data_IF_807668034662
#
_entry.id   IF_807668034662
#
_cell.length_a   1.000
_cell.length_b   1.000
_cell.length_c   1.000
_cell.angle_alpha   90.00
_cell.angle_beta   90.00
_cell.angle_gamma   90.00
#
_symmetry.space_group_name_H-M   'P 1'
#
loop_
_entity.id
_entity.type
_entity.pdbx_description
1 polymer ?
#
# COMPACT_ATOMS: atom_id res chain seq x y z
N UNK A 1 -3.27 -33.37 -9.16
CA UNK A 1 -1.93 -32.71 -9.83
C UNK A 1 -2.91 -31.30 -9.49
N UNK A 2 -2.59 -30.74 -8.35
CA UNK A 2 -2.85 -29.13 -8.03
C UNK A 2 -2.44 -28.47 -9.25
N UNK A 3 -3.22 -27.80 -9.97
CA UNK A 3 -2.82 -26.67 -10.48
C UNK A 3 -2.42 -25.25 -9.45
N UNK A 4 -1.79 -25.57 -8.86
CA UNK A 4 -1.08 -24.58 -8.03
C UNK A 4 -0.14 -23.46 -8.67
N UNK A 5 -0.27 -22.77 -9.46
CA UNK A 5 0.63 -22.02 -10.30
C UNK A 5 0.59 -20.57 -9.32
N UNK A 6 1.32 -20.03 -8.80
CA UNK A 6 1.44 -18.93 -8.04
C UNK A 6 0.81 -17.95 -8.71
N UNK A 7 0.03 -17.06 -8.40
CA UNK A 7 -0.92 -16.21 -8.33
C UNK A 7 -0.54 -14.71 -9.14
N UNK A 8 1.06 -14.74 -8.94
CA UNK A 8 1.71 -13.59 -9.12
C UNK A 8 2.84 -13.57 -10.30
N UNK A 9 2.37 -15.10 -10.91
CA UNK A 9 3.21 -15.15 -12.34
C UNK A 9 3.22 -14.60 -13.63
N UNK A 10 2.10 -13.03 -13.50
CA UNK A 10 1.99 -12.22 -14.56
C UNK A 10 2.79 -11.03 -14.36
N UNK A 11 3.52 -10.51 -13.33
CA UNK A 11 4.51 -9.23 -13.12
C UNK A 11 5.61 -9.45 -14.03
N UNK A 12 5.93 -10.36 -14.42
CA UNK A 12 6.95 -10.36 -15.54
C UNK A 12 6.63 -11.05 -17.12
N UNK A 13 5.07 -10.82 -17.55
CA UNK A 13 4.87 -10.83 -18.60
C UNK A 13 4.31 -9.11 -18.54
N UNK A 14 4.70 -8.61 -18.52
CA UNK A 14 4.39 -7.29 -19.05
C UNK A 14 6.16 -6.77 -19.67
N UNK A 15 5.85 -7.42 -21.17
CA UNK A 15 6.00 -7.17 -21.83
C UNK A 15 6.09 -5.97 -22.52
N UNK A 16 6.06 -4.65 -22.25
CA UNK A 16 5.51 -3.46 -22.32
C UNK A 16 5.48 -3.09 -24.07
N UNK A 17 4.18 -3.93 -24.56
CA UNK A 17 3.90 -3.35 -25.48
C UNK A 17 4.62 -1.73 -25.93
N UNK A 18 4.49 -1.22 -27.11
CA UNK A 18 5.03 0.15 -26.98
C UNK A 18 3.83 1.09 -26.39
N UNK A 19 2.90 0.83 -26.05
CA UNK A 19 1.80 1.83 -25.87
C UNK A 19 2.04 1.84 -24.20
N UNK A 20 2.22 0.73 -23.55
CA UNK A 20 2.39 0.87 -22.10
C UNK A 20 3.65 1.71 -22.31
N UNK A 21 4.76 1.90 -22.80
CA UNK A 21 6.09 1.94 -22.71
C UNK A 21 5.96 3.67 -22.39
N UNK A 22 5.26 4.35 -23.73
CA UNK A 22 5.61 5.51 -23.45
C UNK A 22 4.22 6.35 -22.12
N UNK A 23 3.70 5.79 -21.39
CA UNK A 23 2.68 5.88 -20.60
C UNK A 23 3.65 5.71 -19.39
N UNK A 24 4.61 4.68 -19.23
CA UNK A 24 5.09 4.40 -18.00
C UNK A 24 6.43 5.10 -18.08
N UNK A 25 6.68 5.32 -19.22
CA UNK A 25 7.98 6.29 -19.44
C UNK A 25 7.37 8.11 -18.92
N UNK A 26 6.46 8.16 -19.30
CA UNK A 26 5.69 9.59 -18.69
C UNK A 26 5.86 9.47 -17.24
N UNK A 27 5.16 8.94 -16.72
CA UNK A 27 4.98 8.36 -15.18
C UNK A 27 6.62 8.83 -14.67
N UNK A 28 7.50 8.24 -15.10
CA UNK A 28 8.61 8.11 -14.51
C UNK A 28 9.18 9.69 -14.66
N UNK A 29 9.09 9.89 -15.36
CA UNK A 29 9.27 11.82 -15.47
C UNK A 29 8.54 12.66 -14.69
N UNK A 30 7.30 12.37 -14.62
CA UNK A 30 6.52 12.83 -13.20
C UNK A 30 7.25 12.61 -11.96
N UNK A 31 7.74 13.97 -11.02
CA UNK A 31 8.06 13.18 -9.54
C UNK A 31 6.71 13.25 -8.64
N UNK A 32 5.59 13.55 -9.75
CA UNK A 32 4.32 13.35 -8.36
C UNK A 32 3.86 12.21 -9.10
N UNK A 33 4.21 11.57 -9.63
CA UNK A 33 3.53 10.04 -10.15
C UNK A 33 3.91 9.26 -9.48
N UNK A 34 3.31 8.21 -8.57
CA UNK A 34 3.84 6.92 -8.10
C UNK A 34 3.48 5.93 -8.85
N UNK A 35 4.12 4.88 -9.37
CA UNK A 35 4.28 3.56 -9.72
C UNK A 35 4.14 2.41 -9.47
N UNK A 36 3.03 1.51 -9.33
CA UNK A 36 3.17 0.30 -8.41
C UNK A 36 2.60 -0.74 -9.09
N UNK A 37 3.50 -1.87 -9.09
CA UNK A 37 2.70 -2.95 -9.56
C UNK A 37 1.82 -4.11 -8.79
N UNK A 38 1.27 -4.39 -9.60
CA UNK A 38 0.44 -5.69 -8.85
C UNK A 38 0.30 -6.87 -9.74
N UNK A 39 -0.42 -7.73 -9.38
CA UNK A 39 -0.32 -8.75 -10.37
C UNK A 39 -0.10 -9.11 -12.18
N UNK A 40 -1.33 -8.79 -12.07
CA UNK A 40 -1.08 -8.27 -13.52
C UNK A 40 -1.76 -6.49 -13.94
N UNK A 41 -1.53 -5.95 -12.92
CA UNK A 41 -1.97 -4.57 -13.46
C UNK A 41 -0.50 -3.90 -13.05
N UNK A 42 -0.60 -2.12 -13.62
CA UNK A 42 0.40 -1.06 -13.05
C UNK A 42 -0.95 -0.37 -12.68
N UNK A 43 -0.80 0.58 -11.82
CA UNK A 43 -1.40 1.22 -10.95
C UNK A 43 -0.39 2.42 -10.63
N UNK A 44 -1.00 3.44 -11.63
CA UNK A 44 -0.63 5.01 -11.39
C UNK A 44 -0.94 5.73 -10.01
N UNK A 45 -0.20 6.21 -9.13
CA UNK A 45 -0.96 7.07 -8.38
C UNK A 45 -0.62 8.32 -7.99
N UNK A 46 -1.88 9.63 -7.46
CA UNK A 46 -1.23 10.96 -7.37
C UNK A 46 -1.84 11.50 -6.30
N UNK A 47 -1.23 12.11 -5.18
CA UNK A 47 -2.07 12.64 -3.81
C UNK A 47 -2.48 11.18 -3.85
N UNK A 48 -2.39 9.92 -3.37
CA UNK A 48 -2.63 9.04 -2.90
C UNK A 48 -4.19 8.00 -3.30
N UNK A 49 -4.49 8.85 -4.52
CA UNK A 49 -5.81 8.30 -5.61
C UNK A 49 -5.04 7.54 -6.59
N UNK A 50 -5.69 6.34 -6.85
CA UNK A 50 -5.17 5.96 -8.58
C UNK A 50 -6.13 6.43 -9.79
N UNK A 51 -5.05 7.23 -10.25
CA UNK A 51 -5.19 7.81 -11.35
C UNK A 51 -5.57 7.57 -12.33
N UNK A 52 -4.86 5.87 -12.55
CA UNK A 52 -4.60 5.08 -13.72
C UNK A 52 -4.36 4.03 -13.70
N UNK A 53 -5.21 2.95 -13.62
CA UNK A 53 -5.28 1.62 -13.98
C UNK A 53 -4.81 0.57 -14.92
N UNK A 54 -3.52 0.06 -15.81
CA UNK A 54 -3.70 -0.94 -16.62
C UNK A 54 -3.56 -2.00 -16.49
N UNK A 55 -4.69 -2.82 -16.50
CA UNK A 55 -4.68 -3.92 -16.61
C UNK A 55 -4.55 -4.98 -17.63
N UNK A 56 -3.58 -6.21 -17.50
CA UNK A 56 -3.10 -7.21 -18.60
C UNK A 56 -4.42 -8.24 -18.61
N UNK A 57 -4.78 -8.26 -19.74
CA UNK A 57 -5.48 -9.70 -19.68
C UNK A 57 -4.93 -10.85 -21.03
N UNK A 58 -5.68 -11.69 -20.95
CA UNK A 58 -4.42 -12.60 -21.91
C UNK A 58 -4.45 -12.01 -23.68
N UNK A 59 -5.74 -11.31 -23.92
CA UNK A 59 -5.67 -10.60 -25.35
C UNK A 59 -5.94 -9.29 -25.65
N UNK A 60 -5.85 -8.49 -23.97
CA UNK A 60 -6.03 -6.96 -24.57
C UNK A 60 -5.52 -6.63 -23.23
N UNK A 61 -5.29 -4.94 -23.41
CA UNK A 61 -5.09 -4.52 -21.98
C UNK A 61 -6.53 -3.10 -21.98
N UNK A 62 -6.92 -3.32 -20.28
CA UNK A 62 -7.72 -2.14 -20.15
C UNK A 62 -7.30 -1.29 -18.87
N UNK A 63 -7.51 0.07 -19.77
CA UNK A 63 -7.11 1.34 -19.13
C UNK A 63 -8.55 1.52 -18.14
N UNK A 64 -8.29 2.41 -16.88
CA UNK A 64 -8.85 2.25 -16.21
C UNK A 64 -8.89 3.87 -15.39
N UNK A 65 -9.53 4.71 -15.01
CA UNK A 65 -9.52 5.78 -14.36
C UNK A 65 -11.16 5.68 -12.81
N UNK A 66 -10.84 6.39 -12.18
CA UNK A 66 -11.55 6.03 -11.00
C UNK A 66 -12.49 7.72 -11.23
N UNK A 67 -14.27 7.35 -11.55
CA UNK A 67 -14.59 8.39 -11.71
C UNK A 67 -15.10 8.79 -10.65
N UNK A 68 -14.73 8.34 -9.38
CA UNK A 68 -15.23 9.36 -8.50
C UNK A 68 -14.29 10.56 -8.46
N UNK A 69 -12.98 10.65 -8.91
CA UNK A 69 -12.55 12.19 -8.87
C UNK A 69 -13.14 13.05 -9.81
N UNK A 70 -13.90 12.31 -10.34
CA UNK A 70 -15.34 13.90 -11.67
C UNK A 70 -16.67 14.21 -10.73
N UNK A 71 -16.43 13.63 -9.68
CA UNK A 71 -17.50 14.37 -8.52
C UNK A 71 -16.92 15.37 -7.82
N UNK A 72 -17.18 16.67 -8.51
CA UNK A 72 -16.21 17.82 -7.83
C UNK A 72 -17.42 18.85 -7.70
N UNK A 73 -18.51 18.27 -7.83
CA UNK A 73 -20.07 19.51 -7.35
C UNK A 73 -20.11 20.47 -8.60
N UNK A 74 -18.90 20.48 -9.67
CA UNK A 74 -19.33 21.55 -10.67
C UNK A 74 -19.58 21.09 -12.17
N UNK A 75 -20.86 20.88 -12.90
CA UNK A 75 -21.06 19.69 -13.50
C UNK A 75 -20.66 20.66 -14.67
N UNK A 76 -20.36 21.94 -15.38
CA UNK A 76 -19.68 22.41 -16.49
C UNK A 76 -18.17 21.80 -16.34
N UNK A 77 -17.36 22.22 -15.12
CA UNK A 77 -16.08 21.43 -15.22
C UNK A 77 -16.12 19.55 -15.06
N UNK A 78 -17.26 19.00 -14.54
CA UNK A 78 -16.65 17.88 -14.49
C UNK A 78 -17.11 17.32 -16.02
N UNK A 79 -18.01 17.88 -17.12
CA UNK A 79 -18.02 17.79 -18.49
C UNK A 79 -16.70 17.96 -19.06
N UNK A 80 -16.18 19.00 -18.67
CA UNK A 80 -14.57 19.16 -19.49
C UNK A 80 -14.02 17.52 -19.25
N UNK A 81 -13.85 16.98 -18.44
CA UNK A 81 -13.03 16.03 -18.23
C UNK A 81 -13.86 14.81 -18.03
N UNK A 82 -14.82 14.84 -18.83
CA UNK A 82 -15.57 13.56 -19.29
C UNK A 82 -15.35 12.15 -19.82
N UNK A 83 -14.19 12.70 -20.74
CA UNK A 83 -13.28 11.73 -21.27
C UNK A 83 -12.59 10.99 -21.01
N UNK A 84 -12.12 11.00 -19.42
CA UNK A 84 -11.32 10.30 -18.23
C UNK A 84 -12.12 9.05 -18.20
N UNK A 85 -13.41 9.17 -18.19
CA UNK A 85 -14.37 7.84 -18.17
C UNK A 85 -14.78 6.85 -19.00
N UNK A 86 -13.81 7.33 -20.25
CA UNK A 86 -13.86 6.93 -21.49
C UNK A 86 -12.47 5.95 -22.01
N UNK A 87 -11.40 6.57 -21.51
CA UNK A 87 -9.57 5.81 -21.41
C UNK A 87 -10.12 4.69 -22.04
N UNK A 88 -10.81 4.14 -21.78
CA UNK A 88 -10.73 2.57 -22.15
C UNK A 88 -11.59 2.02 -23.61
N UNK A 89 -12.43 2.90 -23.95
CA UNK A 89 -13.13 2.66 -25.49
C UNK A 89 -12.83 4.03 -26.38
N UNK A 90 -13.39 4.98 -26.42
CA UNK A 90 -13.56 6.25 -27.54
C UNK A 90 -12.22 7.02 -27.38
N UNK A 91 -11.74 7.14 -26.29
CA UNK A 91 -10.50 8.20 -25.44
C UNK A 91 -9.50 7.33 -25.52
N UNK A 92 -9.18 5.96 -25.37
CA UNK A 92 -8.02 4.86 -25.56
C UNK A 92 -6.68 5.61 -26.71
N UNK A 93 -7.09 5.47 -27.83
CA UNK A 93 -5.58 6.32 -28.61
C UNK A 93 -5.15 7.91 -27.48
N UNK A 94 -5.84 8.38 -27.51
CA UNK A 94 -5.61 9.89 -26.44
C UNK A 94 -5.01 9.87 -25.42
N UNK A 95 -5.09 8.63 -24.75
CA UNK A 95 -4.07 8.49 -23.55
C UNK A 95 -2.68 7.70 -23.86
N UNK A 96 -2.80 6.61 -24.75
CA UNK A 96 -1.85 6.02 -25.76
C UNK A 96 -0.75 6.69 -26.85
N UNK A 97 -1.20 8.02 -27.12
CA UNK A 97 -0.31 9.11 -27.72
C UNK A 97 0.34 9.77 -27.23
N UNK A 98 -0.81 10.54 -26.31
CA UNK A 98 0.12 11.44 -25.51
C UNK A 98 -0.65 11.35 -23.75
N UNK A 99 0.09 10.51 -23.33
CA UNK A 99 0.23 10.29 -22.05
C UNK A 99 0.37 11.40 -21.18
N UNK A 100 1.17 12.15 -21.72
CA UNK A 100 1.34 13.65 -20.60
C UNK A 100 0.19 14.32 -20.40
N UNK A 101 -0.87 14.43 -21.51
CA UNK A 101 -2.20 15.36 -21.88
C UNK A 101 -2.85 14.75 -20.62
N UNK A 102 -3.06 13.56 -20.42
CA UNK A 102 -3.90 12.41 -19.67
C UNK A 102 -3.66 12.94 -18.41
N UNK A 103 -1.97 12.88 -17.69
CA UNK A 103 -1.97 13.18 -16.71
C UNK A 103 -1.77 14.66 -16.14
N UNK A 104 -1.68 15.50 -16.95
CA UNK A 104 -1.93 16.70 -16.98
C UNK A 104 -3.95 17.18 -16.04
N UNK A 105 -4.54 16.43 -16.79
CA UNK A 105 -5.83 16.71 -17.05
C UNK A 105 -6.23 15.44 -15.58
N UNK A 106 -5.54 14.71 -15.30
CA UNK A 106 -6.20 13.70 -14.23
C UNK A 106 -5.94 14.64 -12.64
N UNK A 107 -4.36 15.19 -12.80
CA UNK A 107 -4.13 15.65 -11.75
C UNK A 107 -4.84 16.73 -11.48
N UNK A 108 -5.17 17.68 -12.62
CA UNK A 108 -5.77 19.08 -12.69
C UNK A 108 -7.51 18.56 -11.94
N UNK A 109 -8.20 17.73 -12.32
CA UNK A 109 -9.63 17.13 -11.61
C UNK A 109 -9.17 16.44 -10.05
N UNK A 110 -8.31 15.99 -10.15
CA UNK A 110 -7.38 14.96 -8.48
C UNK A 110 -7.48 16.28 -7.84
N UNK A 111 -6.73 17.68 -8.12
CA UNK A 111 -6.69 18.60 -7.19
C UNK A 111 -7.88 19.47 -6.89
N UNK A 112 -8.38 18.92 -7.73
CA UNK A 112 -10.45 20.23 -7.53
C UNK A 112 -10.42 19.25 -6.23
N UNK A 113 -10.61 17.96 -6.81
CA UNK A 113 -11.10 16.77 -5.73
C UNK A 113 -10.92 16.67 -4.19
N UNK A 114 -9.67 16.82 -3.77
CA UNK A 114 -8.73 16.76 -2.78
C UNK A 114 -9.13 18.09 -1.88
N UNK A 115 -8.96 19.16 -2.86
CA UNK A 115 -9.61 20.54 -2.24
C UNK A 115 -11.25 20.75 -1.38
N UNK A 116 -12.15 19.70 -2.06
CA UNK A 116 -13.18 19.46 -1.34
C UNK A 116 -13.23 18.07 -0.56
N UNK A 117 -12.59 17.27 -0.87
CA UNK A 117 -12.53 15.96 0.14
C UNK A 117 -11.85 15.89 1.07
N UNK A 118 -10.32 16.46 1.33
CA UNK A 118 -9.42 16.91 2.15
C UNK A 118 -8.72 15.46 2.54
N UNK A 119 -8.52 14.35 1.86
CA UNK A 119 -7.84 13.26 2.61
C UNK A 119 -6.30 13.42 2.43
N UNK A 120 -6.20 14.27 3.83
CA UNK A 120 -4.71 13.99 4.36
C UNK A 120 -4.11 13.11 4.67
N UNK A 121 -4.79 11.66 4.93
CA UNK A 121 -3.94 9.91 5.22
C UNK A 121 -3.38 10.00 3.75
N UNK A 122 -3.97 10.21 2.93
CA UNK A 122 -3.53 9.39 1.07
C UNK A 122 -2.65 10.55 1.03
N UNK A 123 -2.91 12.08 0.74
CA UNK A 123 -1.92 12.41 0.78
C UNK A 123 -0.48 12.41 1.26
N UNK A 124 -0.53 12.30 2.61
CA UNK A 124 0.39 11.65 3.32
C UNK A 124 1.45 10.69 3.03
N UNK A 125 0.29 9.95 3.06
CA UNK A 125 0.72 8.55 2.09
C UNK A 125 1.39 8.33 0.86
N UNK A 126 1.07 9.23 -0.04
CA UNK A 126 2.05 9.65 -1.35
C UNK A 126 2.97 10.43 -0.72
N UNK A 127 3.13 11.47 -0.22
CA UNK A 127 4.15 11.88 0.51
C UNK A 127 5.50 11.27 0.87
N UNK A 128 5.22 10.41 1.41
CA UNK A 128 5.85 9.08 2.15
C UNK A 128 6.37 8.62 1.15
N UNK A 129 5.35 7.80 0.44
CA UNK A 129 5.94 7.06 -1.08
C UNK A 129 7.09 7.57 -2.04
N UNK A 130 6.82 8.78 -2.36
CA UNK A 130 7.32 9.78 -3.40
C UNK A 130 9.32 9.60 -2.41
N UNK A 131 8.93 10.37 -1.13
CA UNK A 131 10.01 10.82 -0.59
C UNK A 131 11.16 9.53 -0.08
N UNK A 132 10.82 8.44 -0.43
CA UNK A 132 11.32 7.40 -0.11
C UNK A 132 11.51 5.85 -1.33
N UNK A 133 11.79 6.59 -2.21
CA UNK A 133 11.75 5.66 -3.40
C UNK A 133 13.22 5.43 -3.34
N UNK A 134 14.44 5.17 -2.77
CA UNK A 134 15.73 4.96 -2.61
C UNK A 134 16.27 4.72 -1.02
N UNK A 135 17.13 3.75 -0.75
CA UNK A 135 17.65 3.87 0.23
C UNK A 135 19.19 4.23 0.14
N UNK A 136 19.54 5.61 1.29
CA UNK A 136 20.57 6.38 0.90
C UNK A 136 21.50 6.06 2.20
N UNK A 137 21.00 5.95 3.50
CA UNK A 137 21.28 5.58 4.53
C UNK A 137 20.82 4.08 4.97
N UNK A 138 21.84 3.66 6.32
CA UNK A 138 21.23 2.15 6.53
C UNK A 138 20.05 2.31 7.72
N UNK A 139 19.80 3.17 7.96
CA UNK A 139 18.79 3.55 8.60
C UNK A 139 17.18 3.68 7.64
N UNK A 140 17.41 4.10 6.29
CA UNK A 140 16.10 4.38 5.38
C UNK A 140 15.62 3.17 4.95
N UNK A 141 13.97 3.20 5.06
CA UNK A 141 13.35 2.28 4.46
C UNK A 141 12.95 2.85 2.85
N UNK A 142 12.65 1.88 1.13
CA UNK A 142 12.95 2.00 0.51
C UNK A 142 10.84 1.85 0.74
N UNK A 143 9.92 2.77 0.04
CA UNK A 143 8.81 2.32 -0.29
C UNK A 143 8.66 1.28 -1.67
N UNK A 144 7.98 0.16 -1.45
CA UNK A 144 8.24 -0.81 -2.43
C UNK A 144 6.84 -0.80 -2.74
N UNK A 145 5.44 -0.51 -2.09
CA UNK A 145 4.68 -0.31 -2.53
C UNK A 145 3.62 0.30 -1.59
N UNK A 146 2.48 0.74 -2.16
CA UNK A 146 0.90 1.48 -0.97
C UNK A 146 -0.37 0.85 -1.54
N UNK A 147 -1.15 0.77 -0.83
CA UNK A 147 -2.71 0.21 -0.84
C UNK A 147 -2.36 -1.03 -1.00
N UNK A 148 -1.20 -1.98 -0.82
CA UNK A 148 -1.37 -3.17 -1.07
C UNK A 148 -2.46 -4.14 -0.70
N UNK A 149 -3.43 -4.87 -1.43
CA UNK A 149 -4.77 -5.51 -0.83
C UNK A 149 -3.83 -6.68 -1.19
N UNK A 150 -4.31 -7.73 0.04
CA UNK A 150 -4.07 -9.20 -0.20
C UNK A 150 -5.46 -9.71 -0.96
N UNK A 151 -5.11 -10.52 -2.25
CA UNK A 151 -6.58 -11.25 -3.10
C UNK A 151 -6.83 -12.16 -2.32
N UNK A 152 -8.28 -12.48 -2.05
CA UNK A 152 -8.66 -13.25 -2.07
C UNK A 152 -8.04 -14.95 -2.39
N UNK A 153 -7.17 -14.64 -3.55
CA UNK A 153 -6.57 -15.95 -4.15
C UNK A 153 -5.31 -15.83 -3.94
N UNK A 154 -4.33 -14.86 -3.13
CA UNK A 154 -3.22 -14.68 -2.82
C UNK A 154 -3.14 -16.05 -1.94
N UNK A 155 -1.95 -17.10 -2.16
CA UNK A 155 -1.30 -17.89 -1.12
C UNK A 155 -1.25 -17.32 0.72
N UNK A 156 -1.21 -16.24 0.82
CA UNK A 156 -1.00 -15.68 1.93
C UNK A 156 -2.49 -15.24 2.58
N UNK A 157 -3.44 -15.33 1.86
CA UNK A 157 -4.98 -15.02 1.83
C UNK A 157 -5.84 -16.28 2.86
N UNK A 158 -5.90 -15.95 3.98
CA UNK A 158 -6.85 -16.52 5.07
C UNK A 158 -8.10 -16.24 5.04
N UNK A 159 -9.08 -17.01 4.08
CA UNK A 159 -10.36 -16.83 4.03
C UNK A 159 -10.98 -17.93 5.37
N UNK A 160 -10.69 -18.27 6.10
CA UNK A 160 -11.19 -18.82 7.33
C UNK A 160 -11.38 -17.90 8.37
N UNK A 161 -9.73 -17.39 8.33
CA UNK A 161 -9.75 -16.38 9.60
C UNK A 161 -10.58 -14.95 9.20
N UNK A 162 -11.50 -14.72 8.07
CA UNK A 162 -12.17 -13.66 7.84
C UNK A 162 -13.57 -14.21 8.05
N UNK A 163 -13.94 -15.43 7.82
CA UNK A 163 -15.08 -15.90 8.02
C UNK A 163 -15.53 -16.34 9.55
N UNK A 164 -14.53 -16.28 10.40
CA UNK A 164 -14.35 -16.69 11.92
C UNK A 164 -14.33 -15.62 12.78
N UNK A 165 -13.36 -14.94 12.58
CA UNK A 165 -12.65 -13.49 12.98
C UNK A 165 -13.03 -12.69 13.11
N UNK A 166 -13.67 -11.99 12.13
CA UNK A 166 -13.83 -10.84 11.46
C UNK A 166 -15.45 -10.74 11.46
N UNK A 167 -15.67 -9.95 12.79
CA UNK A 167 -16.80 -9.21 12.78
C UNK A 167 -17.47 -8.27 11.72
N UNK A 168 -17.63 -8.45 10.73
CA UNK A 168 -17.55 -7.82 9.30
C UNK A 168 -18.02 -6.37 9.08
N UNK A 169 -16.86 -5.37 8.83
CA UNK A 169 -17.24 -4.79 8.06
C UNK A 169 -17.48 -4.74 6.54
N UNK A 170 -18.34 -4.74 6.27
CA UNK A 170 -18.86 -5.26 4.76
C UNK A 170 -18.15 -4.44 3.71
N UNK A 171 -17.41 -3.38 4.04
CA UNK A 171 -16.83 -2.20 3.20
C UNK A 171 -15.32 -3.05 2.92
N UNK A 172 -15.08 -3.48 3.40
CA UNK A 172 -13.83 -3.51 3.13
C UNK A 172 -13.65 -5.18 2.96
N UNK A 173 -13.79 -6.08 1.86
CA UNK A 173 -13.81 -7.38 1.70
C UNK A 173 -12.52 -8.25 1.71
N UNK A 174 -11.33 -7.07 1.59
CA UNK A 174 -9.81 -7.49 1.68
C UNK A 174 -8.98 -6.82 2.08
N UNK A 175 -8.40 -7.22 3.10
CA UNK A 175 -7.44 -6.17 3.88
C UNK A 175 -6.14 -5.69 2.92
N UNK A 176 -6.04 -4.60 3.26
CA UNK A 176 -5.23 -3.50 2.78
C UNK A 176 -4.04 -3.14 3.93
N UNK A 177 -2.81 -2.73 3.19
CA UNK A 177 -1.79 -2.67 3.96
C UNK A 177 -1.20 -1.33 3.50
N UNK A 178 -1.37 0.17 4.04
CA UNK A 178 -0.99 1.42 3.63
C UNK A 178 0.09 1.47 3.17
N UNK A 179 1.40 1.20 3.54
CA UNK A 179 2.84 0.90 3.22
C UNK A 179 3.33 -0.50 3.18
N UNK A 180 3.90 -0.81 1.90
CA UNK A 180 4.90 -1.54 2.35
C UNK A 180 6.82 -1.25 1.67
N UNK A 181 7.46 -1.02 2.31
CA UNK A 181 9.15 -1.05 2.55
C UNK A 181 9.99 -1.91 2.60
N UNK A 182 11.17 -1.50 2.20
CA UNK A 182 12.57 -2.97 2.27
C UNK A 182 13.56 -1.54 2.99
N UNK A 183 14.57 -2.28 3.63
CA UNK A 183 15.81 -1.77 4.47
C UNK A 183 16.98 -2.13 3.55
N UNK A 184 18.10 -2.12 4.17
CA UNK A 184 18.95 -2.17 2.84
C UNK A 184 19.83 -3.48 3.07
N UNK A 185 19.33 -4.11 4.15
CA UNK A 185 19.28 -5.67 4.67
C UNK A 185 18.16 -6.68 3.66
N UNK A 186 17.57 -5.82 2.71
CA UNK A 186 16.46 -6.97 2.40
C UNK A 186 15.30 -7.36 3.48
N UNK A 187 15.31 -6.65 4.40
CA UNK A 187 14.12 -6.90 5.17
C UNK A 187 12.88 -6.20 4.98
N UNK A 188 11.62 -6.84 4.88
CA UNK A 188 10.28 -6.18 4.76
C UNK A 188 9.70 -5.58 5.39
N UNK A 189 9.42 -4.52 5.49
CA UNK A 189 8.50 -3.96 6.43
C UNK A 189 6.52 -3.49 6.06
N UNK A 190 5.91 -3.73 6.80
CA UNK A 190 4.29 -3.41 6.70
C UNK A 190 4.08 -2.59 7.46
N UNK A 191 3.53 -1.22 7.47
CA UNK A 191 2.76 0.25 8.17
C UNK A 191 1.55 0.19 7.69
N UNK A 192 0.90 0.15 8.79
CA UNK A 192 -0.89 1.18 8.92
C UNK A 192 -0.24 2.72 9.12
N UNK A 193 -0.87 2.88 7.76
CA UNK A 193 -0.32 4.93 7.98
C UNK A 193 -2.02 5.48 8.74
N UNK A 194 -1.54 6.05 9.88
CA UNK A 194 -2.81 6.94 10.79
C UNK A 194 -2.45 8.61 10.93
N UNK A 195 -3.37 8.85 10.33
CA UNK A 195 -2.93 10.85 10.42
C UNK A 195 -3.95 11.28 11.29
N UNK A 196 -3.27 11.97 12.34
CA UNK A 196 -4.23 12.79 13.52
C UNK A 196 -4.49 11.46 14.18
N UNK A 197 -5.12 11.90 15.43
CA UNK A 197 -6.06 10.87 16.51
C UNK A 197 -7.17 10.50 15.96
N UNK A 198 -8.18 11.66 15.01
CA UNK A 198 -9.42 10.37 14.34
C UNK A 198 -9.03 9.57 13.54
N UNK A 199 -8.42 9.37 12.97
CA UNK A 199 -7.67 8.13 12.06
C UNK A 199 -7.40 6.58 13.29
N UNK A 200 -7.16 6.76 14.35
CA UNK A 200 -6.50 5.70 15.14
C UNK A 200 -7.70 4.19 15.66
N UNK A 201 -8.99 4.49 14.65
CA UNK A 201 -9.55 3.20 14.44
C UNK A 201 -9.31 1.94 14.19
N UNK A 202 -10.00 0.89 14.83
CA UNK A 202 -9.61 -0.07 14.28
C UNK A 202 -7.85 -0.91 14.23
N UNK A 203 -6.80 -0.17 15.28
CA UNK A 203 -5.15 -0.60 15.42
C UNK A 203 -5.22 -2.21 15.90
N UNK A 204 -6.20 -2.19 16.25
CA UNK A 204 -6.51 -4.22 16.75
C UNK A 204 -6.67 -4.83 15.88
N UNK A 205 -7.61 -4.30 15.12
CA UNK A 205 -7.96 -5.57 13.62
C UNK A 205 -6.54 -5.13 12.58
N UNK A 206 -6.16 -4.49 12.43
CA UNK A 206 -4.95 -4.05 11.45
C UNK A 206 -3.38 -4.98 12.14
N UNK A 207 -3.66 -5.33 13.47
CA UNK A 207 -2.52 -5.88 14.00
C UNK A 207 -2.72 -7.49 13.83
N UNK A 208 -4.15 -8.04 13.72
CA UNK A 208 -4.81 -9.49 13.76
C UNK A 208 -4.69 -9.63 12.40
N UNK A 209 -5.32 -8.79 11.22
CA UNK A 209 -5.13 -8.93 10.26
C UNK A 209 -3.40 -9.40 9.65
N UNK A 210 -2.62 -8.26 10.29
CA UNK A 210 -1.22 -8.98 9.46
C UNK A 210 -0.58 -10.16 10.19
N UNK A 211 -0.94 -10.13 11.37
CA UNK A 211 -0.58 -11.97 11.88
C UNK A 211 -1.59 -13.08 10.92
N UNK A 212 -3.01 -12.84 10.68
CA UNK A 212 -3.62 -13.95 10.49
C UNK A 212 -3.36 -13.86 8.44
N UNK A 213 -2.52 -12.89 7.97
CA UNK A 213 -2.89 -12.86 6.69
C UNK A 213 -1.18 -12.94 5.84
N UNK A 214 -0.37 -12.25 6.62
CA UNK A 214 1.39 -12.78 6.15
C UNK A 214 2.31 -13.22 7.18
N UNK A 215 1.32 -13.88 8.90
CA UNK A 215 1.89 -14.68 9.48
C UNK A 215 2.09 -15.85 9.44
N UNK A 216 1.14 -16.57 8.24
CA UNK A 216 0.67 -17.60 8.43
C UNK A 216 0.91 -18.43 6.51
N UNK A 217 1.66 -19.92 6.38
CA UNK A 217 1.88 -20.36 5.13
C UNK A 217 0.42 -21.01 4.52
N UNK A 218 -0.28 -21.45 5.48
CA UNK A 218 -1.28 -22.28 5.23
C UNK A 218 -2.43 -21.35 5.82
N UNK A 219 -3.51 -21.10 5.07
CA UNK A 219 -5.19 -20.50 5.51
C UNK A 219 -5.68 -21.63 6.70
N UNK A 220 -5.67 -21.06 7.85
CA UNK A 220 -6.36 -21.95 8.99
C UNK A 220 -5.23 -22.32 9.89
N UNK A 221 -3.88 -21.97 9.51
CA UNK A 221 -2.93 -22.60 10.27
C UNK A 221 -1.70 -21.58 11.02
N UNK A 222 -2.71 -21.53 12.19
CA UNK A 222 -1.82 -21.07 13.15
C UNK A 222 -0.94 -21.78 14.04
N UNK A 223 -0.30 -22.49 13.33
CA UNK A 223 0.47 -23.66 14.04
C UNK A 223 1.93 -22.98 14.68
N UNK A 224 2.86 -23.49 15.67
CA UNK A 224 3.93 -22.72 16.27
C UNK A 224 4.90 -22.03 15.48
N UNK A 225 4.29 -22.33 14.42
CA UNK A 225 5.77 -21.57 13.52
C UNK A 225 4.62 -20.79 11.88
N UNK A 226 4.38 -19.56 12.24
CA UNK A 226 3.67 -18.54 11.45
C UNK A 226 5.14 -18.58 10.32
N UNK A 227 4.51 -18.76 9.34
CA UNK A 227 5.29 -18.54 8.22
C UNK A 227 4.64 -17.74 6.92
N UNK A 228 5.77 -17.05 6.34
CA UNK A 228 5.67 -15.81 5.74
C UNK A 228 6.36 -16.23 4.35
N UNK A 229 6.50 -17.07 4.04
CA UNK A 229 7.05 -17.26 2.73
C UNK A 229 6.56 -17.14 1.58
N UNK A 230 5.41 -17.60 1.28
CA UNK A 230 4.55 -16.76 0.28
C UNK A 230 4.34 -15.54 0.01
N UNK A 231 4.07 -14.69 0.77
CA UNK A 231 4.29 -13.51 0.92
C UNK A 231 5.94 -12.78 0.74
N UNK A 232 6.55 -13.27 1.01
CA UNK A 232 8.28 -12.88 0.82
C UNK A 232 8.82 -13.34 -0.49
N UNK A 233 8.32 -14.67 -1.28
CA UNK A 233 7.98 -14.39 -2.65
C UNK A 233 7.33 -13.72 -3.36
N UNK A 234 6.57 -12.96 -3.20
CA UNK A 234 5.61 -12.63 -3.82
C UNK A 234 6.37 -10.75 -3.85
N UNK A 235 6.81 -10.45 -2.54
CA UNK A 235 7.74 -9.74 -2.53
C UNK A 235 8.91 -9.51 -3.61
N UNK A 236 9.70 -10.63 -3.19
CA UNK A 236 11.05 -10.59 -4.28
C UNK A 236 10.66 -10.38 -5.49
N UNK A 237 9.38 -10.83 -6.44
CA UNK A 237 9.00 -10.89 -7.67
C UNK A 237 8.78 -9.53 -7.96
N UNK A 238 8.24 -8.57 -6.91
CA UNK A 238 7.94 -7.41 -7.40
C UNK A 238 9.28 -6.58 -7.36
N UNK A 239 9.90 -6.56 -6.50
CA UNK A 239 11.03 -6.02 -6.18
C UNK A 239 12.33 -6.46 -7.88
N UNK A 240 12.17 -7.78 -8.05
CA UNK A 240 12.95 -8.08 -9.32
C UNK A 240 12.54 -7.26 -9.93
N UNK A 241 11.04 -7.27 -10.47
CA UNK A 241 10.51 -6.45 -11.62
C UNK A 241 10.46 -5.60 -11.65
N UNK A 242 10.56 -4.23 -10.62
CA UNK A 242 10.58 -3.03 -10.12
C UNK A 242 12.14 -2.48 -11.02
N UNK A 243 12.81 -3.60 -10.40
CA UNK A 243 15.01 -3.00 -10.50
C UNK A 243 15.22 -3.25 -12.49
N UNK A 244 14.29 -4.37 -12.98
CA UNK A 244 14.50 -4.45 -13.98
C UNK A 244 14.84 -3.25 -15.15
N UNK A 245 14.87 -2.13 -14.49
CA UNK A 245 15.14 -1.01 -15.40
C UNK A 245 13.33 -0.35 -16.11
N UNK A 246 12.78 -0.89 -15.92
CA UNK A 246 11.36 -0.52 -16.67
C UNK A 246 10.90 0.78 -15.63
N UNK A 247 11.08 0.00 -14.28
CA UNK A 247 10.06 0.93 -13.37
C UNK A 247 10.96 1.96 -12.79
N UNK A 248 12.51 1.64 -12.59
CA UNK A 248 13.20 2.82 -12.10
C UNK A 248 14.13 3.28 -12.22
N UNK A 249 13.58 4.22 -13.36
CA UNK A 249 14.63 4.78 -13.77
C UNK A 249 15.31 5.99 -13.53
N UNK A 250 17.03 5.70 -13.28
CA UNK A 250 17.85 6.71 -12.28
C UNK A 250 17.88 6.18 -10.92
N UNK A 251 17.16 5.33 -10.43
CA UNK A 251 17.48 5.19 -9.27
C UNK A 251 18.24 3.80 -8.77
N UNK A 252 18.44 4.04 -7.89
CA UNK A 252 19.60 2.65 -6.80
C UNK A 252 18.80 1.56 -6.99
N UNK A 253 19.15 0.07 -7.44
CA UNK A 253 18.04 -0.81 -7.36
C UNK A 253 17.62 -1.25 -6.27
N UNK A 254 16.84 -1.73 -5.75
CA UNK A 254 16.45 -2.36 -4.24
C UNK A 254 16.97 -3.47 -3.97
N UNK A 255 17.27 -3.30 -2.72
CA UNK A 255 18.10 -5.25 -2.28
C UNK A 255 17.35 -6.18 -2.25
N UNK A 256 17.81 -7.00 -2.76
CA UNK A 256 16.65 -8.00 -2.79
C UNK A 256 16.32 -8.71 -1.70
N UNK A 257 15.44 -9.17 -1.44
CA UNK A 257 14.57 -9.80 -0.35
C UNK A 257 15.03 -10.89 0.52
N UNK A 258 15.45 -10.74 1.48
CA UNK A 258 16.10 -11.61 2.57
C UNK A 258 15.08 -13.02 3.08
N UNK A 259 14.34 -13.09 2.32
CA UNK A 259 13.35 -14.83 2.87
C UNK A 259 13.69 -15.36 4.12
N UNK A 260 15.23 -15.27 4.87
CA UNK A 260 15.15 -15.75 5.98
C UNK A 260 14.34 -14.98 6.68
N UNK A 261 14.54 -13.46 6.56
CA UNK A 261 13.94 -12.76 7.81
C UNK A 261 12.34 -12.21 8.02
N UNK A 262 11.89 -12.26 8.77
CA UNK A 262 10.34 -12.31 8.82
C UNK A 262 10.07 -11.13 8.50
N UNK A 263 8.69 -10.73 8.03
CA UNK A 263 8.04 -9.19 8.10
C UNK A 263 7.95 -9.20 9.17
N UNK A 264 8.28 -7.54 9.13
CA UNK A 264 8.10 -6.74 10.51
C UNK A 264 6.47 -5.31 10.60
N UNK A 265 5.56 -5.41 11.01
CA UNK A 265 4.26 -5.05 11.23
C UNK A 265 4.57 -3.80 12.01
N UNK A 266 4.31 -2.51 11.59
CA UNK A 266 4.15 -1.14 12.73
C UNK A 266 3.28 -0.61 12.22
N UNK A 267 2.81 0.37 13.11
CA UNK A 267 2.33 1.95 12.92
C UNK A 267 2.89 3.11 12.32
N UNK A 268 2.78 3.89 11.24
CA UNK A 268 3.11 5.12 11.34
C UNK A 268 2.52 5.96 11.24
N UNK A 269 2.61 7.77 11.81
CA UNK A 269 2.16 8.37 12.11
C UNK A 269 2.32 9.49 11.47
N UNK A 270 1.55 10.42 10.63
CA UNK A 270 1.29 11.89 11.23
C UNK A 270 0.54 12.86 11.83
N UNK A 271 1.40 13.86 12.26
CA UNK A 271 0.20 14.97 13.08
C UNK A 271 -0.59 15.38 12.28
N UNK A 272 -2.16 15.46 12.53
CA UNK A 272 -2.62 16.77 11.90
C UNK A 272 -2.28 18.09 11.88
N UNK A 273 -1.97 18.76 10.79
CA UNK A 273 -2.00 19.93 10.23
C UNK A 273 -2.92 20.86 10.93
N UNK A 274 -4.06 21.14 10.60
CA UNK A 274 -4.61 21.36 11.68
C UNK A 274 -5.98 21.49 12.09
N UNK A 275 -5.41 20.84 13.84
CA UNK A 275 -6.11 20.69 14.42
C UNK A 275 -7.28 21.31 14.43
N UNK A 276 -8.53 19.86 14.15
CA UNK A 276 -9.98 20.53 14.44
C UNK A 276 -10.07 21.02 15.69
N UNK A 277 -10.40 22.27 16.05
CA UNK A 277 -10.97 22.75 17.07
C UNK A 277 -10.97 22.47 18.50
N UNK A 278 -10.09 21.00 18.83
CA UNK A 278 -9.80 20.08 20.12
C UNK A 278 -8.44 20.67 20.76
N UNK A 279 -7.66 21.19 19.79
CA UNK A 279 -6.47 22.24 20.90
C UNK A 279 -5.43 20.89 21.26
N UNK A 280 -5.41 19.95 20.26
CA UNK A 280 -4.58 19.22 20.54
C UNK A 280 -3.05 19.20 19.83
N UNK A 281 -1.74 19.70 20.75
CA UNK A 281 -0.74 20.06 19.99
C UNK A 281 -0.05 18.61 19.49
N UNK A 282 1.03 19.01 18.72
CA UNK A 282 1.80 18.17 18.35
C UNK A 282 2.19 16.93 19.25
N UNK A 283 2.63 17.39 20.48
CA UNK A 283 3.40 16.27 21.09
C UNK A 283 2.04 15.59 21.61
N UNK A 284 0.90 16.21 22.43
CA UNK A 284 0.17 15.50 22.60
C UNK A 284 -0.73 14.27 21.86
N UNK A 285 -0.57 14.97 20.49
CA UNK A 285 -1.15 13.56 19.48
C UNK A 285 -0.12 12.58 19.82
N UNK A 286 0.95 13.04 19.56
CA UNK A 286 2.46 11.64 19.37
C UNK A 286 2.23 10.88 20.71
N UNK A 287 2.46 11.57 21.81
CA UNK A 287 2.19 10.76 23.36
C UNK A 287 0.87 9.73 23.01
N UNK A 288 -0.55 10.38 22.73
CA UNK A 288 -1.85 9.69 22.49
C UNK A 288 -2.05 8.71 21.53
N UNK A 289 -1.47 8.27 20.34
CA UNK A 289 -0.73 7.97 19.30
C UNK A 289 -0.47 6.37 19.83
N UNK A 290 1.20 6.15 20.34
CA UNK A 290 0.96 5.04 21.42
C UNK A 290 0.81 4.56 22.59
N UNK A 291 0.11 5.33 23.07
CA UNK A 291 -0.76 4.69 23.77
C UNK A 291 -2.20 3.86 23.30
N UNK A 292 -2.80 4.35 22.21
CA UNK A 292 -3.71 4.01 21.35
C UNK A 292 -3.31 2.27 20.62
N UNK A 293 -2.24 2.36 20.22
CA UNK A 293 -0.99 1.40 19.67
C UNK A 293 -0.80 0.30 20.81
N UNK A 294 -0.54 0.91 21.72
CA UNK A 294 0.41 -0.02 23.25
C UNK A 294 -1.70 -1.17 23.62
N UNK A 295 -2.27 0.03 24.11
CA UNK A 295 -3.35 -0.70 24.22
C UNK A 295 -4.07 -1.56 23.31
N UNK A 296 -3.97 -1.44 22.19
CA UNK A 296 -4.54 -2.14 20.88
C UNK A 296 -3.69 -3.57 20.72
N UNK A 297 -2.51 -3.49 20.82
CA UNK A 297 -1.66 -4.79 21.03
C UNK A 297 -2.29 -5.39 22.01
N UNK A 298 -2.05 -4.63 22.85
CA UNK A 298 -2.89 -5.84 24.39
C UNK A 298 -4.01 -6.49 24.30
N UNK A 299 -4.68 -5.57 23.47
CA UNK A 299 -6.08 -6.51 23.34
C UNK A 299 -5.99 -7.85 22.07
N UNK A 300 -5.18 -7.00 21.14
CA UNK A 300 -4.84 -7.91 19.96
C UNK A 300 -4.17 -9.33 20.63
N UNK A 301 -3.98 -9.39 21.77
CA UNK A 301 -2.87 -10.46 22.46
C UNK A 301 -4.47 -11.35 23.23
N UNK A 302 -5.25 -10.79 23.80
CA UNK A 302 -6.37 -11.38 24.45
C UNK A 302 -7.62 -11.08 23.69
N UNK A 303 -7.97 -10.56 22.49
CA UNK A 303 -9.24 -10.56 22.86
C UNK A 303 -10.03 -11.46 21.75
N UNK A 304 -9.31 -12.48 20.82
CA UNK A 304 -9.75 -13.01 20.24
C UNK A 304 -10.69 -14.40 20.15
N UNK A 305 -11.80 -14.55 19.61
CA UNK A 305 -12.60 -15.79 19.63
C UNK A 305 -11.72 -17.35 20.28
N UNK A 306 -10.45 -16.98 19.32
CA UNK A 306 -9.50 -17.87 18.90
C UNK A 306 -8.08 -18.03 19.61
N UNK A 307 -7.64 -18.59 20.44
CA UNK A 307 -6.55 -18.57 21.44
C UNK A 307 -4.89 -19.04 20.28
N UNK A 308 -5.52 -19.41 19.66
CA UNK A 308 -4.48 -19.66 18.00
C UNK A 308 -3.86 -18.15 17.46
N UNK A 309 -4.85 -17.42 17.14
CA UNK A 309 -4.29 -16.38 16.89
C UNK A 309 -3.61 -14.95 18.12
N UNK A 310 -4.58 -14.98 19.35
CA UNK A 310 -3.81 -14.49 20.67
C UNK A 310 -2.38 -14.91 20.68
N UNK A 311 -2.08 -16.29 20.61
CA UNK A 311 -0.88 -16.76 20.59
C UNK A 311 0.17 -16.42 19.19
N UNK A 312 -0.38 -16.36 18.25
CA UNK A 312 0.24 -15.98 17.26
C UNK A 312 0.55 -14.65 17.46
N UNK A 313 0.23 -13.47 17.34
CA UNK A 313 0.43 -12.11 18.11
C UNK A 313 1.15 -11.80 19.08
N UNK A 314 0.66 -12.46 20.21
CA UNK A 314 2.04 -12.12 21.24
C UNK A 314 3.46 -13.03 20.48
N UNK A 315 3.54 -13.98 20.02
CA UNK A 315 4.69 -14.83 19.84
C UNK A 315 5.53 -13.50 18.45
N UNK A 316 4.58 -13.41 17.71
CA UNK A 316 5.14 -11.91 16.70
C UNK A 316 5.59 -11.06 17.34
N UNK A 317 4.74 -10.15 18.42
CA UNK A 317 5.02 -9.10 19.23
C UNK A 317 6.21 -9.67 19.88
N UNK A 318 6.71 -10.48 20.44
CA UNK A 318 8.16 -11.18 21.56
C UNK A 318 9.44 -11.06 20.79
N UNK A 319 8.70 -11.74 19.38
CA UNK A 319 9.86 -12.39 18.51
C UNK A 319 9.99 -10.20 17.69
N UNK A 320 9.65 -9.79 18.12
CA UNK A 320 9.70 -8.31 17.33
C UNK A 320 9.16 -8.20 15.77
N UNK A 321 8.53 -8.90 15.53
CA UNK A 321 7.35 -8.71 14.16
C UNK A 321 6.74 -8.23 14.26
N UNK A 322 6.13 -7.56 15.49
CA UNK A 322 4.96 -6.69 15.82
C UNK A 322 5.54 -5.20 16.35
N UNK A 323 5.79 -4.29 16.49
CA UNK A 323 6.11 -3.08 16.82
C UNK A 323 5.29 -2.55 17.59
N UNK A 324 5.76 -2.34 18.78
CA UNK A 324 4.86 -1.88 20.20
C UNK A 324 5.35 -0.07 20.13
N UNK A 325 6.36 0.33 19.45
CA UNK A 325 6.49 1.82 18.67
C UNK A 325 5.88 2.10 17.68
N UNK A 326 5.31 3.19 17.80
CA UNK A 326 4.68 4.31 16.91
C UNK A 326 5.49 4.85 16.00
N UNK A 327 5.91 4.36 14.73
CA UNK A 327 6.98 5.70 13.90
C UNK A 327 6.06 6.54 13.51
N UNK A 328 6.92 7.79 14.15
CA UNK A 328 6.80 9.17 13.71
C UNK A 328 7.10 9.91 12.78
N UNK A 329 6.39 10.36 11.77
CA UNK A 329 6.43 10.93 10.83
C UNK A 329 6.79 12.43 10.47
N UNK A 330 8.00 12.86 10.25
CA UNK A 330 8.13 14.31 10.44
C UNK A 330 7.74 14.76 9.13
N UNK A 331 7.88 16.61 9.07
CA UNK A 331 7.88 17.30 7.71
C UNK A 331 8.92 16.84 6.63
N UNK A 332 9.83 15.76 6.61
CA UNK A 332 10.58 15.43 5.70
C UNK A 332 9.47 14.16 5.16
N UNK A 333 9.32 13.76 5.71
CA UNK A 333 7.97 12.36 5.36
C UNK A 333 8.88 10.85 4.74
N UNK A 334 10.19 11.05 5.96
CA UNK A 334 11.45 9.98 5.80
C UNK A 334 10.44 8.98 6.76
N UNK A 335 11.24 7.97 6.04
CA UNK A 335 10.94 6.26 7.14
C UNK A 335 12.00 5.58 7.22
N UNK A 336 12.25 5.59 8.68
CA UNK A 336 13.45 5.30 8.85
C UNK A 336 13.66 3.79 9.94
N UNK A 337 13.73 2.80 9.95
CA UNK A 337 14.50 2.07 10.99
C UNK A 337 14.73 2.71 12.20
N UNK A 338 13.64 2.37 13.20
CA UNK A 338 13.75 2.48 14.73
C UNK A 338 15.50 1.97 15.12
N UNK A 339 16.70 3.14 15.65
CA UNK A 339 17.61 2.67 15.88
C UNK A 339 17.20 1.51 17.15
N UNK A 340 17.26 0.31 17.17
CA UNK A 340 18.00 -0.30 18.27
C UNK A 340 18.42 -0.13 19.20
#
# INVERSE_FOLDING_TARGET
MSNDKPLYVMRTGFDVEDQIKRIVNETKQDPALLLCLRANEIHIYYKGGKILGIKKNPKTLTLSFDEKYLNIGNPELSAEYEWLKHINRTSRKRVEHNPKEFFNDAKKIMDIWFNIHRKQERDDQHKIALNNVEIIHDEDLAVVDIEFAVSANSPCYNREYKNTFRTYDKRYPNPRFDIIAINNQGQIYVFELKTGLNSTKNCETHITDFAAMIGSEKPGDFSETIRYKSFLDEMSEMIAELNQNRFRNNLSPLPDVDKSKAPIFGFAYTVEKEPKASGHTPDYQKMRIQKIVSDALGKAIKSSSDRRLDNAVEMMYRDGRILSQVMLIEDDFKLKTAKC
#
